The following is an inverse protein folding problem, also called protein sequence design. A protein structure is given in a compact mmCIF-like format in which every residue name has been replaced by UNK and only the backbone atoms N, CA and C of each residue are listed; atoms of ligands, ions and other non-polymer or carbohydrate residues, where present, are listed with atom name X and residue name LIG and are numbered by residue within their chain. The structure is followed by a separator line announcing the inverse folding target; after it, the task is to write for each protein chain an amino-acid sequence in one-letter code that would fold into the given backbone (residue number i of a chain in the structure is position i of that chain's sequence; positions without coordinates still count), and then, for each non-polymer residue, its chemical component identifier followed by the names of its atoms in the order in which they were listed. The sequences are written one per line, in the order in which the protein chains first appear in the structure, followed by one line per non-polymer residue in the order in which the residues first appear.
data_IF_502083003204
#
_entry.id   IF_502083003204
#
_cell.length_a   1.000
_cell.length_b   1.000
_cell.length_c   1.000
_cell.angle_alpha   90.00
_cell.angle_beta   90.00
_cell.angle_gamma   90.00
#
_symmetry.space_group_name_H-M   'P 1'
#
loop_
_entity.id
_entity.type
_entity.pdbx_description
1 polymer ?
#
# COMPACT_ATOMS: atom_id res chain seq x y z
N UNK A 1 25.40 26.07 15.26
CA UNK A 1 24.26 26.25 14.09
C UNK A 1 22.76 26.18 15.09
N UNK A 2 21.67 27.40 13.62
CA UNK A 2 20.70 27.64 14.80
C UNK A 2 19.73 26.06 14.75
N UNK A 3 18.83 26.29 15.60
CA UNK A 3 18.10 25.38 15.98
C UNK A 3 16.61 24.87 14.36
N UNK A 4 16.91 26.09 13.81
CA UNK A 4 15.81 26.16 12.60
C UNK A 4 16.87 25.33 11.25
N UNK A 5 18.51 25.15 11.23
CA UNK A 5 18.83 24.27 10.38
C UNK A 5 18.43 22.64 11.05
N UNK A 6 18.62 22.62 12.00
CA UNK A 6 18.43 20.75 12.12
C UNK A 6 16.41 20.73 12.06
N UNK A 7 15.49 21.43 12.14
CA UNK A 7 14.34 21.16 11.96
C UNK A 7 14.54 21.05 10.21
N UNK A 8 15.00 22.48 9.34
CA UNK A 8 15.07 22.62 7.71
C UNK A 8 15.52 20.63 7.24
N UNK A 9 16.70 20.36 8.11
CA UNK A 9 16.99 19.20 7.59
C UNK A 9 16.37 17.70 8.01
N UNK A 10 15.63 17.89 8.86
CA UNK A 10 14.63 17.19 9.38
C UNK A 10 13.43 16.91 8.07
N UNK A 11 13.02 18.39 8.01
CA UNK A 11 12.13 18.24 7.01
C UNK A 11 12.27 17.78 5.32
N UNK A 12 13.61 18.25 5.21
CA UNK A 12 13.75 17.84 3.57
C UNK A 12 14.61 15.96 3.86
N UNK A 13 14.96 15.77 4.95
CA UNK A 13 15.13 14.06 4.87
C UNK A 13 13.93 13.87 4.92
N UNK A 14 12.84 13.77 5.30
CA UNK A 14 11.50 13.29 5.67
C UNK A 14 10.88 13.44 4.04
N UNK A 15 11.01 14.33 3.65
CA UNK A 15 10.19 14.70 2.33
C UNK A 15 10.99 14.49 1.28
N UNK A 16 12.11 14.45 0.88
CA UNK A 16 12.99 12.85 0.12
C UNK A 16 12.45 11.64 0.31
N UNK A 17 12.25 11.16 1.28
CA UNK A 17 11.99 9.87 1.30
C UNK A 17 10.80 9.86 1.34
N UNK A 18 9.40 10.46 1.25
CA UNK A 18 8.20 10.64 1.37
C UNK A 18 7.96 10.35 -0.36
N UNK A 19 8.61 11.17 -1.14
CA UNK A 19 8.88 11.58 -2.20
C UNK A 19 9.38 10.82 -3.39
N UNK A 20 10.19 9.86 -2.93
CA UNK A 20 11.22 8.86 -3.26
C UNK A 20 10.05 7.57 -3.09
N UNK A 21 9.48 7.41 -2.04
CA UNK A 21 8.66 5.87 -1.90
C UNK A 21 7.40 6.52 -2.13
N UNK A 22 6.65 7.71 -2.84
CA UNK A 22 5.49 7.98 -3.19
C UNK A 22 6.08 7.66 -5.21
N UNK A 23 6.91 8.06 -5.59
CA UNK A 23 7.40 7.72 -6.98
C UNK A 23 7.78 6.84 -7.05
N UNK A 24 8.32 5.53 -6.30
CA UNK A 24 8.67 4.26 -6.26
C UNK A 24 6.73 3.23 -6.62
N UNK A 25 5.95 4.00 -5.68
CA UNK A 25 4.20 3.23 -6.07
C UNK A 25 4.09 4.00 -7.55
N UNK A 26 4.18 5.18 -7.75
CA UNK A 26 3.97 5.50 -8.95
C UNK A 26 4.69 5.01 -10.38
N UNK A 27 5.69 4.88 -10.35
CA UNK A 27 6.54 3.98 -11.46
C UNK A 27 6.33 2.50 -11.58
N UNK A 28 5.34 1.88 -10.73
CA UNK A 28 5.58 0.39 -10.65
C UNK A 28 3.62 0.43 -11.10
N UNK A 29 3.69 -0.21 -12.38
CA UNK A 29 2.11 -0.12 -13.55
C UNK A 29 1.36 -1.64 -12.42
N UNK A 30 0.11 -1.44 -12.44
CA UNK A 30 -0.62 -2.03 -11.15
C UNK A 30 -1.03 -2.03 -10.18
N UNK A 31 -0.12 -1.16 -9.53
CA UNK A 31 -0.23 -0.52 -7.73
C UNK A 31 -1.14 0.30 -7.98
N UNK A 32 -2.44 -0.02 -6.99
CA UNK A 32 -3.02 1.69 -6.43
C UNK A 32 -1.45 2.52 -6.14
N UNK A 33 -1.71 3.85 -6.33
CA UNK A 33 -1.06 4.67 -5.63
C UNK A 33 -0.87 4.53 -4.02
N UNK A 34 -0.02 3.80 -3.24
CA UNK A 34 0.23 3.67 -2.25
C UNK A 34 0.25 4.87 -1.83
N UNK A 35 -0.45 5.62 -1.37
CA UNK A 35 -0.53 6.66 -0.72
C UNK A 35 -0.51 6.35 0.72
N UNK A 36 -0.72 5.27 0.88
CA UNK A 36 -0.77 4.42 2.46
C UNK A 36 0.77 4.38 2.73
N UNK A 37 1.54 3.90 1.76
CA UNK A 37 2.93 3.47 2.00
C UNK A 37 3.85 4.75 2.77
N UNK A 38 3.61 5.85 1.96
CA UNK A 38 4.36 7.30 2.10
C UNK A 38 3.82 7.91 3.47
N UNK A 39 2.71 7.56 3.80
CA UNK A 39 2.00 7.95 4.56
C UNK A 39 2.02 7.44 6.17
N UNK A 40 2.03 6.25 5.84
CA UNK A 40 2.87 5.60 7.09
C UNK A 40 4.19 5.41 7.65
N UNK A 41 5.16 6.07 6.31
CA UNK A 41 6.47 6.27 6.73
C UNK A 41 6.61 7.40 6.85
N UNK A 42 5.79 8.51 6.49
CA UNK A 42 5.56 10.04 7.18
C UNK A 42 4.96 9.60 8.84
N UNK A 43 3.86 9.05 8.95
CA UNK A 43 3.07 9.69 10.75
C UNK A 43 4.30 8.19 11.27
N UNK A 44 4.89 7.02 11.02
CA UNK A 44 5.77 6.42 11.82
C UNK A 44 7.19 6.81 12.00
N UNK A 45 7.74 7.26 10.94
CA UNK A 45 9.64 7.39 10.51
C UNK A 45 9.60 8.80 11.16
N UNK A 46 8.81 9.70 10.90
CA UNK A 46 9.13 11.01 10.87
C UNK A 46 9.33 11.26 12.29
N UNK A 47 8.45 11.15 13.23
CA UNK A 47 8.66 11.28 14.63
C UNK A 47 10.05 11.06 15.21
N UNK A 48 10.24 9.54 14.74
CA UNK A 48 11.50 8.95 15.28
C UNK A 48 12.85 9.44 14.78
N UNK A 49 12.93 10.06 13.13
CA UNK A 49 14.05 11.00 12.68
C UNK A 49 13.86 12.26 13.48
N UNK A 50 12.84 12.97 13.57
CA UNK A 50 12.75 14.42 13.80
C UNK A 50 13.09 14.55 15.38
N UNK A 51 12.71 13.76 16.24
CA UNK A 51 12.86 14.08 17.65
C UNK A 51 14.18 13.11 17.87
N UNK A 52 14.97 12.41 16.82
CA UNK A 52 15.88 11.63 17.45
C UNK A 52 17.11 12.12 16.89
N UNK A 53 17.02 12.59 15.25
CA UNK A 53 17.71 13.60 14.82
C UNK A 53 17.94 14.58 15.16
N UNK A 54 17.26 15.69 15.65
CA UNK A 54 17.30 16.76 16.25
C UNK A 54 17.71 16.73 17.67
N UNK A 55 17.28 15.88 18.12
CA UNK A 55 18.00 15.78 19.68
C UNK A 55 19.50 15.22 19.63
N UNK A 56 19.47 13.97 19.36
CA UNK A 56 21.08 13.45 18.60
C UNK A 56 22.38 14.80 18.39
N UNK A 57 21.73 15.46 16.74
CA UNK A 57 22.63 16.79 16.44
C UNK A 57 22.56 17.88 17.32
N UNK A 58 21.77 18.10 18.60
CA UNK A 58 21.46 18.82 19.78
C UNK A 58 22.46 18.59 20.55
N UNK A 59 23.02 17.58 20.85
CA UNK A 59 23.92 17.18 22.31
C UNK A 59 25.14 16.81 21.30
N UNK A 60 25.16 16.50 20.10
CA UNK A 60 26.74 16.53 19.50
C UNK A 60 27.41 18.26 19.27
N UNK A 61 26.22 19.13 18.78
CA UNK A 61 26.67 20.37 18.54
C UNK A 61 26.86 21.16 20.01
N UNK A 62 26.43 20.48 21.12
CA UNK A 62 27.14 21.26 22.41
C UNK A 62 28.82 20.75 22.38
N UNK A 63 29.23 19.95 22.23
CA UNK A 63 30.58 19.47 22.14
C UNK A 63 31.66 19.64 20.95
N UNK A 64 31.07 19.31 19.92
CA UNK A 64 31.57 19.03 18.53
C UNK A 64 30.97 20.73 17.68
N UNK A 65 31.96 21.56 17.34
CA UNK A 65 31.71 23.21 16.68
C UNK A 65 31.68 22.23 14.96
N UNK A 66 30.74 21.98 14.33
CA UNK A 66 30.83 21.63 13.08
C UNK A 66 31.40 22.87 12.21
N UNK A 67 31.70 23.99 12.38
CA UNK A 67 32.15 25.38 11.96
C UNK A 67 33.52 24.81 11.97
N UNK A 68 34.20 24.16 12.75
CA UNK A 68 35.49 23.70 12.15
C UNK A 68 35.85 22.00 11.34
N UNK A 69 36.50 22.93 10.25
CA UNK A 69 36.87 22.25 10.00
C UNK A 69 37.83 20.70 9.54
N UNK A 70 38.39 20.97 10.34
CA UNK A 70 38.95 19.35 11.45
C UNK A 70 37.59 18.57 12.10
N UNK A 71 37.00 19.08 12.31
CA UNK A 71 36.14 18.70 13.58
C UNK A 71 34.57 17.93 12.62
N UNK A 72 34.54 17.98 11.08
CA UNK A 72 33.28 17.98 10.42
C UNK A 72 33.54 16.31 9.94
N UNK A 73 34.25 15.67 9.73
CA UNK A 73 34.50 13.90 9.95
C UNK A 73 33.82 13.50 11.49
N UNK A 74 34.08 14.13 12.43
CA UNK A 74 34.09 13.64 14.50
C UNK A 74 32.21 13.88 14.24
N UNK A 75 31.66 15.00 13.41
CA UNK A 75 30.74 15.57 13.86
C UNK A 75 29.73 14.73 12.37
N UNK A 76 30.10 13.85 11.81
CA UNK A 76 29.10 12.88 10.91
C UNK A 76 29.53 11.66 11.37
N UNK A 77 30.43 11.33 11.86
CA UNK A 77 30.62 9.47 12.62
C UNK A 77 30.08 9.64 13.93
N UNK A 78 29.55 10.66 14.70
CA UNK A 78 28.97 11.24 16.31
C UNK A 78 27.23 10.86 15.62
N UNK A 79 27.45 11.10 14.48
CA UNK A 79 25.92 10.80 13.81
C UNK A 79 25.27 9.74 13.68
N UNK A 80 26.40 8.95 12.94
CA UNK A 80 25.88 7.51 12.18
C UNK A 80 25.94 6.79 13.64
N UNK A 81 26.79 6.98 14.49
CA UNK A 81 26.81 6.15 16.18
C UNK A 81 25.30 6.89 16.84
N UNK A 82 25.10 7.66 16.54
CA UNK A 82 23.68 8.33 17.15
C UNK A 82 22.38 7.72 16.37
N UNK A 83 23.02 7.26 15.15
CA UNK A 83 21.61 6.24 14.53
C UNK A 83 21.75 4.36 14.32
N UNK A 84 22.29 4.28 15.44
CA UNK A 84 22.64 2.84 15.76
C UNK A 84 21.66 1.98 16.67
N UNK A 85 20.76 2.96 17.94
CA UNK A 85 19.82 2.35 18.33
C UNK A 85 19.11 2.39 17.54
N UNK A 86 18.37 2.60 16.22
CA UNK A 86 17.25 2.16 15.38
C UNK A 86 17.26 0.62 15.32
N UNK A 87 18.41 0.05 15.54
CA UNK A 87 18.50 -1.49 15.78
C UNK A 87 17.66 -1.99 16.72
N UNK A 88 16.97 -0.98 17.66
CA UNK A 88 15.86 -1.68 18.29
C UNK A 88 14.79 -1.92 17.75
N UNK A 89 14.17 -1.47 16.82
CA UNK A 89 13.04 -1.95 15.96
C UNK A 89 13.11 -3.01 15.21
N UNK A 90 14.06 -4.17 15.37
CA UNK A 90 14.58 -5.34 15.01
C UNK A 90 14.79 -6.35 16.48
N UNK A 91 14.75 -5.50 17.33
CA UNK A 91 14.47 -6.79 18.61
C UNK A 91 13.89 -7.72 18.33
N UNK A 92 12.86 -7.71 18.11
CA UNK A 92 11.62 -8.48 17.95
C UNK A 92 11.74 -10.07 16.96
N UNK A 93 13.11 -9.44 16.06
CA UNK A 93 13.32 -10.64 14.91
C UNK A 93 14.95 -11.57 15.07
N UNK A 94 14.29 -12.84 15.51
CA UNK A 94 15.41 -13.42 15.52
C UNK A 94 16.73 -13.25 14.64
N UNK A 95 16.61 -12.88 13.91
CA UNK A 95 17.61 -12.95 12.62
C UNK A 95 18.57 -11.58 12.95
N UNK A 96 19.95 -12.04 12.61
CA UNK A 96 21.06 -10.97 12.82
C UNK A 96 21.38 -10.43 11.97
N UNK A 97 20.59 -10.41 10.88
CA UNK A 97 20.89 -9.66 9.35
C UNK A 97 19.76 -8.70 9.32
N UNK A 98 18.51 -8.84 9.72
CA UNK A 98 17.55 -8.22 10.35
C UNK A 98 18.11 -7.14 11.03
N UNK A 99 18.93 -7.40 12.22
CA UNK A 99 19.62 -6.43 13.36
C UNK A 99 20.57 -5.61 12.41
N UNK A 100 21.48 -5.73 11.63
CA UNK A 100 22.52 -5.08 11.01
C UNK A 100 21.84 -4.61 10.19
N UNK A 101 20.69 -4.65 9.79
CA UNK A 101 20.28 -4.15 8.34
C UNK A 101 19.72 -2.86 9.00
N UNK A 102 18.84 -3.03 10.17
CA UNK A 102 18.25 -1.89 10.86
C UNK A 102 19.30 -0.48 11.65
N UNK A 103 20.18 -1.41 12.17
CA UNK A 103 21.18 -0.48 12.43
C UNK A 103 21.94 0.43 11.68
N UNK A 104 22.35 -0.50 10.29
CA UNK A 104 22.79 0.23 9.31
C UNK A 104 22.23 1.43 8.59
N UNK A 105 20.48 1.39 8.65
CA UNK A 105 20.19 1.89 8.40
C UNK A 105 19.69 3.44 8.95
N UNK A 106 19.33 2.93 10.30
CA UNK A 106 19.22 3.86 11.37
C UNK A 106 21.30 5.11 10.91
N UNK A 107 22.09 4.43 10.92
CA UNK A 107 23.02 5.20 10.66
C UNK A 107 23.27 5.76 9.46
N UNK A 108 22.71 5.00 8.40
CA UNK A 108 22.49 6.02 7.08
C UNK A 108 21.85 6.81 6.99
N UNK A 109 20.78 6.95 7.41
CA UNK A 109 19.76 8.40 7.80
C UNK A 109 20.33 9.50 8.90
N UNK A 110 21.01 9.10 10.16
CA UNK A 110 21.71 10.36 10.84
C UNK A 110 22.49 10.66 9.93
N UNK A 111 24.16 10.13 9.27
CA UNK A 111 24.99 10.25 8.54
C UNK A 111 24.39 11.39 7.57
N UNK A 112 23.06 10.95 6.93
CA UNK A 112 22.30 12.03 5.71
C UNK A 112 21.90 13.54 6.29
N UNK A 113 21.29 12.99 7.25
CA UNK A 113 20.71 13.78 8.26
C UNK A 113 21.98 15.30 8.63
N UNK A 114 22.94 14.43 9.09
CA UNK A 114 24.08 15.64 9.65
C UNK A 114 24.84 16.15 7.83
N UNK A 115 25.23 15.35 6.90
CA UNK A 115 25.29 16.13 5.90
C UNK A 115 24.42 17.46 5.52
N UNK A 116 23.11 16.91 5.04
CA UNK A 116 21.47 17.92 4.97
C UNK A 116 21.74 19.26 5.33
N UNK A 117 22.01 19.36 7.00
CA UNK A 117 22.30 19.94 8.02
C UNK A 117 23.61 20.93 7.74
N UNK A 118 25.01 19.97 7.64
CA UNK A 118 26.19 20.95 6.79
C UNK A 118 25.50 21.83 5.88
N UNK A 119 25.15 20.92 4.95
CA UNK A 119 24.87 21.79 3.45
C UNK A 119 23.56 22.93 3.57
N UNK A 120 22.91 23.08 4.51
CA UNK A 120 22.27 24.46 5.11
C UNK A 120 23.14 25.05 5.12
N UNK A 121 24.01 24.68 6.93
CA UNK A 121 24.90 25.91 7.24
C UNK A 121 26.15 26.59 6.19
N UNK A 122 26.31 25.33 5.35
CA UNK A 122 27.35 26.01 4.60
C UNK A 122 26.50 27.05 3.07
N UNK A 123 25.50 26.70 3.07
CA UNK A 123 24.18 27.25 2.15
C UNK A 123 24.43 28.69 2.43
N UNK A 124 23.66 28.71 3.76
CA UNK A 124 22.96 30.03 4.46
C UNK A 124 24.21 30.99 4.94
N UNK A 125 25.13 30.49 5.69
CA UNK A 125 26.83 31.55 5.32
C UNK A 125 26.79 32.40 4.13
N UNK A 126 26.76 31.66 3.19
CA UNK A 126 26.88 32.53 2.11
C UNK A 126 26.11 33.53 1.79
N UNK A 127 24.97 33.61 2.22
CA UNK A 127 23.75 34.57 2.30
C UNK A 127 22.90 34.32 1.49
N UNK A 128 23.07 33.70 0.19
CA UNK A 128 22.17 33.40 -1.26
C UNK A 128 21.09 33.08 -1.33
N UNK A 129 20.39 31.83 -0.76
CA UNK A 129 19.70 31.34 -1.02
C UNK A 129 19.05 30.65 0.55
N UNK A 130 18.81 31.16 1.49
CA UNK A 130 18.16 30.88 2.82
C UNK A 130 17.27 30.48 2.45
N UNK A 131 16.13 31.16 1.84
CA UNK A 131 14.71 30.72 2.03
C UNK A 131 14.62 30.14 0.22
N UNK A 132 15.13 30.01 -0.55
CA UNK A 132 14.66 28.78 -2.02
C UNK A 132 15.14 27.33 -0.83
N UNK A 133 15.92 27.09 -0.27
CA UNK A 133 16.74 26.11 -0.14
C UNK A 133 15.47 25.16 0.86
N UNK A 134 14.89 26.09 1.72
CA UNK A 134 14.05 25.39 2.41
C UNK A 134 12.26 25.61 2.20
N UNK A 135 12.25 26.51 1.16
CA UNK A 135 10.61 26.78 0.48
C UNK A 135 10.89 25.56 -1.18
N UNK A 136 11.57 25.27 -1.59
CA UNK A 136 11.32 24.51 -2.80
C UNK A 136 11.38 23.19 -1.91
N UNK A 137 11.86 22.50 -1.74
CA UNK A 137 11.52 21.44 -0.82
C UNK A 137 9.93 20.76 -0.25
N UNK A 138 9.65 22.23 0.46
CA UNK A 138 8.45 22.26 0.72
C UNK A 138 7.46 22.27 -0.17
N UNK A 139 7.47 23.17 -1.25
CA UNK A 139 6.72 23.45 -2.48
C UNK A 139 6.87 22.10 -3.50
N UNK A 140 8.06 21.83 -3.87
CA UNK A 140 7.94 20.62 -4.30
C UNK A 140 7.33 19.39 -3.19
N UNK A 141 7.33 19.23 -2.18
CA UNK A 141 6.46 18.30 -1.62
C UNK A 141 5.02 18.64 -1.77
N UNK A 142 4.35 19.99 -1.82
CA UNK A 142 3.04 20.08 -1.84
C UNK A 142 2.71 20.27 -3.00
N UNK A 143 3.61 20.14 -4.33
CA UNK A 143 3.58 20.01 -5.75
C UNK A 143 2.99 18.60 -5.81
N UNK A 144 4.01 17.61 -5.06
CA UNK A 144 3.72 16.34 -5.31
C UNK A 144 2.24 15.50 -4.29
N UNK A 145 1.87 15.94 -3.45
CA UNK A 145 1.05 16.25 -2.78
C UNK A 145 -0.83 16.63 -3.32
N UNK A 146 -0.27 17.90 -3.63
CA UNK A 146 -1.34 17.98 -4.57
C UNK A 146 -1.63 17.28 -6.07
N UNK A 147 -0.89 17.00 -6.89
CA UNK A 147 -0.80 16.44 -7.58
C UNK A 147 -1.35 14.40 -7.86
N UNK A 148 -0.51 14.19 -6.11
CA UNK A 148 -1.16 12.82 -5.82
C UNK A 148 -3.06 13.38 -5.55
N UNK A 149 -3.30 14.15 -4.70
CA UNK A 149 -4.64 14.56 -4.17
C UNK A 149 -5.78 14.55 -5.57
N UNK A 150 -5.23 15.33 -6.50
CA UNK A 150 -5.53 15.46 -7.84
C UNK A 150 -6.30 14.26 -8.76
N UNK A 151 -4.96 13.64 -8.65
CA UNK A 151 -5.35 12.07 -9.62
C UNK A 151 -6.00 11.04 -8.52
N UNK A 152 -5.99 11.41 -7.24
CA UNK A 152 -6.47 10.36 -6.09
C UNK A 152 -8.50 10.87 -6.39
N UNK A 153 -8.68 12.26 -6.73
CA UNK A 153 -9.95 12.51 -7.24
C UNK A 153 -10.53 11.07 -7.92
N UNK A 154 -11.44 9.98 -7.68
CA UNK A 154 -12.08 9.89 -8.66
C UNK A 154 -12.66 10.49 -9.92
N UNK A 155 -11.63 9.18 -11.05
CA UNK A 155 -12.46 9.97 -12.00
C UNK A 155 -14.06 10.86 -11.92
N UNK A 156 -14.00 12.36 -12.60
CA UNK A 156 -15.39 13.06 -12.49
C UNK A 156 -16.21 12.25 -13.23
N UNK A 157 -17.62 11.98 -12.62
CA UNK A 157 -18.31 11.19 -13.20
C UNK A 157 -18.97 11.61 -13.95
N UNK A 158 -18.75 11.41 -15.32
CA UNK A 158 -19.28 12.14 -16.47
C UNK A 158 -21.19 11.95 -16.14
N UNK A 159 -21.20 13.19 -16.74
CA UNK A 159 -22.64 13.20 -16.22
C UNK A 159 -23.49 13.00 -17.30
N UNK A 160 -23.01 12.01 -18.33
CA UNK A 160 -23.00 11.23 -19.34
C UNK A 160 -23.40 9.87 -19.33
N UNK A 161 -24.30 9.51 -17.90
CA UNK A 161 -24.69 8.26 -17.90
C UNK A 161 -23.68 6.91 -17.66
N UNK A 162 -23.02 7.29 -17.14
CA UNK A 162 -22.62 5.90 -16.24
C UNK A 162 -22.94 5.87 -15.21
N UNK A 163 -24.52 4.81 -15.44
CA UNK A 163 -25.33 4.06 -14.79
C UNK A 163 -23.60 3.14 -13.84
N UNK A 164 -24.04 3.75 -12.44
CA UNK A 164 -23.64 2.45 -11.73
C UNK A 164 -23.42 1.23 -11.93
N UNK A 165 -22.68 0.63 -12.37
CA UNK A 165 -22.79 -0.89 -12.83
C UNK A 165 -23.01 -1.64 -11.39
N UNK A 166 -24.29 -1.30 -11.30
CA UNK A 166 -25.11 -2.11 -9.92
C UNK A 166 -24.69 -3.81 -10.43
N UNK A 167 -24.91 -4.12 -8.87
CA UNK A 167 -24.25 -5.66 -8.54
C UNK A 167 -24.70 -6.73 -9.64
N UNK A 168 -23.68 -6.65 -11.20
CA UNK A 168 -24.44 -7.42 -12.09
C UNK A 168 -24.38 -8.94 -12.29
N UNK A 169 -25.14 -8.95 -13.00
CA UNK A 169 -25.64 -10.71 -13.11
C UNK A 169 -23.89 -11.44 -13.58
N UNK A 170 -23.33 -11.17 -13.83
CA UNK A 170 -21.71 -11.45 -13.81
C UNK A 170 -21.02 -11.65 -12.72
N UNK A 171 -21.20 -10.66 -11.83
CA UNK A 171 -20.05 -10.91 -10.59
C UNK A 171 -21.06 -11.81 -9.78
N UNK A 172 -22.75 -11.21 -9.73
CA UNK A 172 -23.24 -13.17 -9.02
C UNK A 172 -22.84 -14.19 -9.30
N UNK A 173 -22.43 -14.17 -10.53
CA UNK A 173 -22.15 -15.67 -11.01
C UNK A 173 -20.87 -15.78 -10.17
N UNK A 174 -20.16 -14.94 -10.64
CA UNK A 174 -18.42 -14.99 -10.07
C UNK A 174 -18.04 -14.75 -8.54
N UNK A 175 -19.02 -14.35 -7.84
CA UNK A 175 -19.04 -14.22 -6.31
C UNK A 175 -19.28 -15.81 -5.58
N UNK A 176 -20.81 -16.50 -6.63
CA UNK A 176 -20.95 -17.47 -6.36
C UNK A 176 -19.99 -19.04 -6.37
N UNK A 177 -19.27 -18.78 -7.17
CA UNK A 177 -18.42 -20.04 -8.37
C UNK A 177 -17.21 -19.98 -7.63
N UNK A 178 -16.39 -18.83 -7.16
CA UNK A 178 -15.20 -18.43 -6.47
C UNK A 178 -14.73 -19.29 -4.99
N UNK A 179 -16.34 -18.77 -4.76
CA UNK A 179 -16.59 -19.77 -3.20
C UNK A 179 -16.58 -21.60 -3.40
N UNK A 180 -17.04 -21.79 -4.31
CA UNK A 180 -17.37 -23.36 -4.82
C UNK A 180 -16.10 -24.00 -5.35
N UNK A 181 -15.05 -23.09 -5.48
CA UNK A 181 -13.85 -23.65 -6.63
C UNK A 181 -14.01 -23.15 -7.79
N UNK A 182 -12.98 -23.08 -8.60
CA UNK A 182 -12.96 -22.58 -9.76
C UNK A 182 -12.37 -23.99 -11.24
N UNK A 183 -13.12 -23.34 -12.24
CA UNK A 183 -12.94 -24.23 -13.08
C UNK A 183 -11.99 -25.48 -13.30
N UNK A 184 -10.50 -24.92 -13.22
CA UNK A 184 -9.32 -25.68 -13.53
C UNK A 184 -9.70 -27.13 -12.25
N UNK A 185 -9.97 -26.57 -10.90
CA UNK A 185 -9.83 -27.89 -10.12
C UNK A 185 -11.30 -28.55 -9.57
N UNK A 186 -11.95 -28.59 -10.85
CA UNK A 186 -13.40 -29.27 -10.59
C UNK A 186 -14.47 -27.82 -9.77
N UNK A 187 -14.01 -26.94 -10.19
CA UNK A 187 -15.67 -26.24 -9.82
C UNK A 187 -16.78 -25.99 -10.98
N UNK A 188 -17.11 -24.62 -10.43
CA UNK A 188 -18.43 -24.86 -11.27
C UNK A 188 -18.10 -23.74 -12.37
N UNK A 189 -18.85 -23.61 -13.75
CA UNK A 189 -18.65 -22.45 -14.88
C UNK A 189 -19.15 -21.22 -14.42
N UNK A 190 -18.09 -20.31 -14.80
CA UNK A 190 -18.32 -18.83 -14.04
C UNK A 190 -19.30 -18.23 -15.59
N UNK A 191 -19.43 -18.76 -16.75
CA UNK A 191 -20.28 -18.32 -17.43
C UNK A 191 -21.42 -19.33 -17.82
N UNK A 192 -22.62 -18.64 -17.78
CA UNK A 192 -24.17 -19.02 -17.26
C UNK A 192 -24.03 -19.86 -18.82
N UNK A 193 -25.19 -20.81 -18.80
CA UNK A 193 -25.56 -22.34 -19.75
C UNK A 193 -23.94 -22.37 -20.32
N UNK A 194 -22.85 -22.14 -19.64
CA UNK A 194 -22.05 -22.99 -19.96
C UNK A 194 -22.04 -24.88 -19.35
N UNK A 195 -22.17 -25.87 -19.90
CA UNK A 195 -22.20 -27.03 -19.45
C UNK A 195 -20.95 -27.38 -19.61
N UNK A 196 -20.05 -28.20 -18.31
CA UNK A 196 -18.64 -28.35 -18.55
C UNK A 196 -18.79 -30.02 -17.62
N UNK A 197 -18.43 -31.00 -18.96
CA UNK A 197 -17.78 -32.17 -17.69
C UNK A 197 -16.97 -32.53 -17.36
N UNK A 198 -17.09 -33.52 -16.13
CA UNK A 198 -16.04 -33.62 -15.64
C UNK A 198 -15.89 -34.87 -15.08
N UNK A 199 -15.13 -35.62 -14.94
CA UNK A 199 -14.74 -37.34 -14.24
C UNK A 199 -14.12 -37.00 -12.55
N UNK A 200 -15.10 -37.03 -11.76
CA UNK A 200 -14.55 -37.72 -10.40
C UNK A 200 -15.04 -39.20 -10.02
N UNK A 201 -13.35 -39.77 -9.30
CA UNK A 201 -13.53 -40.93 -8.62
C UNK A 201 -14.57 -42.04 -9.92
N UNK A 202 -14.02 -41.68 -11.23
CA UNK A 202 -14.73 -42.63 -12.02
C UNK A 202 -16.04 -42.27 -12.60
N UNK A 203 -16.68 -41.67 -11.91
CA UNK A 203 -18.02 -40.97 -12.20
C UNK A 203 -18.26 -39.73 -13.10
N UNK A 204 -19.09 -39.84 -14.04
CA UNK A 204 -19.07 -38.65 -14.83
C UNK A 204 -20.06 -37.66 -14.48
N UNK A 205 -19.89 -36.50 -14.08
CA UNK A 205 -20.72 -35.35 -13.67
C UNK A 205 -20.42 -34.14 -14.65
N UNK A 206 -21.58 -33.46 -14.99
CA UNK A 206 -22.15 -32.68 -15.48
C UNK A 206 -22.31 -31.23 -14.53
N UNK A 207 -21.47 -29.90 -14.96
CA UNK A 207 -21.83 -29.13 -14.10
C UNK A 207 -22.47 -27.35 -15.01
N UNK A 208 -23.64 -27.17 -14.18
CA UNK A 208 -24.05 -25.84 -15.10
C UNK A 208 -24.33 -24.72 -14.00
N UNK A 209 -23.68 -23.68 -14.03
CA UNK A 209 -24.52 -22.41 -13.24
C UNK A 209 -25.90 -21.88 -14.43
N UNK A 210 -26.72 -21.10 -13.72
CA UNK A 210 -27.80 -20.36 -14.24
C UNK A 210 -28.14 -19.43 -12.94
N UNK A 211 -28.47 -18.34 -14.13
CA UNK A 211 -28.25 -16.83 -13.13
C UNK A 211 -29.99 -16.46 -13.52
N UNK A 212 -30.82 -16.25 -12.61
CA UNK A 212 -32.28 -15.48 -12.39
C UNK A 212 -32.57 -14.57 -11.71
N UNK A 213 -33.15 -13.31 -11.90
CA UNK A 213 -33.21 -11.93 -11.75
C UNK A 213 -34.62 -12.54 -10.49
N UNK A 214 -34.17 -11.60 -9.52
CA UNK A 214 -36.00 -11.82 -8.66
C UNK A 214 -36.50 -11.06 -8.90
N UNK A 215 -37.74 -11.19 -9.23
CA UNK A 215 -39.00 -10.07 -9.74
C UNK A 215 -38.97 -9.02 -8.52
N UNK A 216 -38.91 -8.19 -9.03
CA UNK A 216 -39.07 -6.72 -7.86
C UNK A 216 -38.31 -6.33 -7.91
N UNK A 217 -37.12 -6.88 -7.48
CA UNK A 217 -35.48 -6.16 -6.80
C UNK A 217 -34.70 -5.93 -7.41
N UNK A 218 -34.20 -4.75 -7.63
CA UNK A 218 -32.65 -4.16 -8.45
C UNK A 218 -31.82 -5.36 -7.60
N UNK A 219 -30.98 -5.38 -8.50
CA UNK A 219 -29.29 -5.63 -8.39
C UNK A 219 -29.39 -7.04 -7.03
N UNK A 220 -30.54 -8.38 -7.59
CA UNK A 220 -31.03 -9.41 -6.48
C UNK A 220 -30.99 -10.33 -7.45
N UNK A 221 -30.20 -11.41 -7.32
CA UNK A 221 -29.99 -12.29 -7.91
C UNK A 221 -30.42 -13.43 -7.62
N UNK A 222 -31.10 -14.89 -8.34
CA UNK A 222 -30.76 -16.34 -7.55
C UNK A 222 -29.81 -16.85 -8.87
N UNK A 223 -28.71 -17.70 -8.00
CA UNK A 223 -28.03 -17.72 -8.97
C UNK A 223 -27.81 -20.03 -8.68
N UNK A 224 -27.69 -20.55 -9.35
CA UNK A 224 -28.36 -21.56 -9.03
C UNK A 224 -26.99 -22.77 -10.04
N UNK A 225 -26.35 -23.42 -9.14
CA UNK A 225 -25.47 -24.26 -9.22
C UNK A 225 -26.20 -26.24 -9.48
N UNK A 226 -26.21 -26.84 -10.66
CA UNK A 226 -26.22 -27.73 -11.20
C UNK A 226 -25.35 -28.11 -11.06
N UNK A 227 -25.00 -29.49 -10.25
CA UNK A 227 -24.30 -30.69 -10.82
C UNK A 227 -25.61 -31.95 -10.80
N UNK A 228 -25.03 -32.75 -12.15
CA UNK A 228 -25.53 -34.11 -12.69
C UNK A 228 -24.92 -34.69 -12.53
N UNK A 229 -24.75 -36.23 -11.86
CA UNK A 229 -24.09 -37.46 -11.92
C UNK A 229 -25.09 -38.48 -13.22
N UNK A 230 -24.13 -38.22 -14.25
CA UNK A 230 -24.63 -38.83 -15.30
C UNK A 230 -24.66 -40.53 -15.17
N UNK A 231 -23.87 -41.02 -14.72
CA UNK A 231 -23.74 -42.15 -14.23
C UNK A 231 -24.92 -42.96 -13.78
N UNK A 232 -25.40 -42.17 -12.06
CA UNK A 232 -26.61 -42.12 -11.40
C UNK A 232 -27.87 -41.51 -11.98
N UNK A 233 -27.73 -40.37 -12.73
CA UNK A 233 -29.10 -40.14 -13.22
C UNK A 233 -29.41 -39.20 -11.83
N UNK A 234 -28.52 -38.76 -10.94
CA UNK A 234 -29.16 -37.64 -9.66
C UNK A 234 -28.54 -36.75 -10.67
N UNK A 235 -29.22 -35.44 -9.95
CA UNK A 235 -29.31 -33.82 -10.33
C UNK A 235 -29.21 -33.33 -8.66
N UNK A 236 -28.53 -32.70 -8.18
CA UNK A 236 -27.72 -31.54 -7.29
C UNK A 236 -28.23 -30.13 -7.79
N UNK A 237 -28.95 -29.15 -7.01
CA UNK A 237 -29.49 -28.21 -7.08
C UNK A 237 -28.92 -27.17 -5.80
N UNK A 238 -28.55 -26.28 -6.12
CA UNK A 238 -28.01 -25.25 -4.84
C UNK A 238 -27.98 -24.50 -5.24
N UNK A 239 -29.45 -23.35 -4.99
CA UNK A 239 -29.45 -22.17 -5.70
C UNK A 239 -29.16 -20.88 -4.18
N UNK A 240 -28.45 -20.09 -4.99
CA UNK A 240 -27.88 -18.75 -3.69
C UNK A 240 -28.83 -17.26 -4.18
N UNK A 241 -29.17 -17.09 -3.12
CA UNK A 241 -29.88 -15.70 -2.96
C UNK A 241 -28.61 -14.66 -2.83
N UNK A 242 -28.25 -13.50 -4.01
CA UNK A 242 -27.01 -12.89 -4.03
C UNK A 242 -27.47 -11.35 -4.13
N UNK A 243 -26.90 -10.31 -3.20
CA UNK A 243 -26.49 -9.04 -3.56
C UNK A 243 -25.54 -8.71 -2.92
N UNK A 244 -24.92 -7.50 -3.62
CA UNK A 244 -23.81 -6.90 -3.23
C UNK A 244 -23.11 -7.34 -2.20
N UNK A 245 -22.25 -8.05 -2.01
CA UNK A 245 -21.30 -8.54 -0.88
C UNK A 245 -22.03 -9.41 0.05
N UNK A 246 -23.35 -9.85 -0.46
CA UNK A 246 -24.57 -10.80 0.27
C UNK A 246 -24.78 -12.23 0.05
N UNK A 247 -24.13 -13.14 0.20
CA UNK A 247 -25.24 -14.36 -0.16
C UNK A 247 -25.57 -15.40 1.03
N UNK A 248 -26.53 -15.68 0.44
CA UNK A 248 -27.34 -16.58 1.62
C UNK A 248 -27.78 -18.15 0.32
N UNK A 249 -27.67 -18.96 1.18
CA UNK A 249 -28.62 -20.12 0.56
C UNK A 249 -30.11 -20.15 0.78
N UNK A 250 -30.25 -20.29 -0.38
CA UNK A 250 -31.99 -19.95 -0.67
C UNK A 250 -32.50 -21.38 -0.71
N UNK A 251 -31.94 -22.03 -1.72
CA UNK A 251 -32.57 -23.71 -1.24
C UNK A 251 -31.69 -24.74 -1.66
N UNK A 252 -31.60 -26.13 -1.51
CA UNK A 252 -31.05 -27.46 -1.94
C UNK A 252 -32.14 -28.19 -2.36
N UNK A 253 -32.01 -28.65 -3.33
CA UNK A 253 -32.64 -29.75 -3.79
C UNK A 253 -31.92 -30.92 -4.74
N UNK A 254 -32.53 -32.36 -4.31
CA UNK A 254 -31.62 -33.55 -4.73
C UNK A 254 -32.87 -34.30 -5.55
N UNK A 255 -32.77 -34.31 -6.57
CA UNK A 255 -33.71 -35.29 -7.54
C UNK A 255 -33.58 -36.46 -8.42
#
# INVERSE_FOLDING_TARGET
MSIVHKFCAGFLLVSMFSLCIGLNGFLQEGQQISISGALIFAIYMSPFIFIYGIFISWLISRKVKPVNKGQIGLYIALHGLGGLPFAVLSLSSQSTAAFLFSAGLGAFLAILFALIELGLWHITQKGRIEWLVMYVPFIAYLIVYIIGQVQSVPPPIDEMGDVDPGYSAREAVAFVTQQHGQEENGGFPEKTKKVVEWELFGERLTRETVIEKVPGEKETYYVTLIEKNLDRQEVYKTTYLTKENEMMLHNRVNE
#
